data_IF_586026399846
#
_entry.id   IF_586026399846
#
_cell.length_a   1.000
_cell.length_b   1.000
_cell.length_c   1.000
_cell.angle_alpha   90.00
_cell.angle_beta   90.00
_cell.angle_gamma   90.00
#
_symmetry.space_group_name_H-M   'P 1'
#
loop_
_entity.id
_entity.type
_entity.pdbx_description
1 polymer ?
#
# COMPACT_ATOMS: atom_id res chain seq x y z
N UNK A 1 -6.08 10.07 -45.01
CA UNK A 1 -6.25 10.44 -44.12
C UNK A 1 -5.69 9.75 -42.66
N UNK A 2 -4.38 10.33 -41.70
CA UNK A 2 -3.98 8.97 -40.86
C UNK A 2 -5.06 9.51 -39.84
N UNK A 3 -5.77 8.61 -38.95
CA UNK A 3 -6.51 8.60 -37.66
C UNK A 3 -6.08 9.01 -36.32
N UNK A 4 -5.04 9.17 -36.23
CA UNK A 4 -3.99 9.32 -34.89
C UNK A 4 -3.83 10.10 -34.28
N UNK A 5 -4.49 11.50 -35.09
CA UNK A 5 -4.74 12.36 -34.52
C UNK A 5 -5.96 12.72 -33.52
N UNK A 6 -7.15 11.86 -34.28
CA UNK A 6 -8.34 11.77 -32.91
C UNK A 6 -7.96 11.18 -31.70
N UNK A 7 -6.83 11.01 -31.50
CA UNK A 7 -7.16 9.81 -30.28
C UNK A 7 -6.63 10.20 -28.92
N UNK A 8 -7.28 11.84 -28.78
CA UNK A 8 -7.17 12.51 -27.35
C UNK A 8 -8.73 12.46 -26.31
N UNK A 9 -9.23 11.59 -26.82
CA UNK A 9 -10.78 11.59 -26.13
C UNK A 9 -11.08 10.22 -25.37
N UNK A 10 -10.17 9.09 -25.39
CA UNK A 10 -10.37 8.02 -24.26
C UNK A 10 -11.04 8.79 -23.10
N UNK A 11 -12.14 9.11 -22.61
CA UNK A 11 -12.45 8.79 -21.18
C UNK A 11 -13.09 7.01 -21.36
N UNK A 12 -11.99 6.60 -21.36
CA UNK A 12 -12.30 5.22 -20.88
C UNK A 12 -12.70 4.83 -19.29
N UNK A 13 -13.46 6.09 -18.82
CA UNK A 13 -14.06 5.44 -17.61
C UNK A 13 -12.94 5.42 -16.65
N UNK A 14 -11.74 5.00 -16.51
CA UNK A 14 -11.00 4.47 -15.45
C UNK A 14 -10.08 6.28 -15.34
N UNK A 15 -10.15 5.84 -13.79
CA UNK A 15 -9.89 7.34 -13.04
C UNK A 15 -8.33 7.01 -12.68
N UNK A 16 -7.43 7.68 -13.06
CA UNK A 16 -5.91 7.53 -12.46
C UNK A 16 -5.87 7.12 -11.00
N UNK A 17 -4.94 5.88 -11.35
CA UNK A 17 -5.11 5.67 -9.76
C UNK A 17 -3.57 5.35 -8.60
N UNK A 18 -3.10 6.66 -9.83
CA UNK A 18 -1.84 6.72 -8.82
C UNK A 18 -2.14 8.10 -7.66
N UNK A 19 -3.35 8.55 -7.92
CA UNK A 19 -3.84 9.19 -6.68
C UNK A 19 -4.67 8.24 -5.96
N UNK A 20 -3.80 7.47 -4.78
CA UNK A 20 -4.31 6.48 -3.92
C UNK A 20 -5.54 7.24 -3.23
N UNK A 21 -6.68 8.10 -4.33
CA UNK A 21 -8.02 8.06 -3.31
C UNK A 21 -8.51 7.04 -2.94
N UNK A 22 -8.24 7.08 -1.38
CA UNK A 22 -9.26 7.03 -0.56
C UNK A 22 -8.55 6.48 0.89
N UNK A 23 -8.77 6.94 1.77
CA UNK A 23 -8.68 6.82 3.10
C UNK A 23 -8.77 5.30 3.18
N UNK A 24 -7.40 4.50 3.28
CA UNK A 24 -7.09 3.16 3.61
C UNK A 24 -7.41 2.88 4.81
N UNK A 25 -8.39 2.39 4.73
CA UNK A 25 -9.80 2.48 5.64
C UNK A 25 -9.19 1.78 6.92
N UNK A 26 -10.17 1.36 8.11
CA UNK A 26 -9.70 0.89 9.11
C UNK A 26 -8.43 -0.22 8.86
N UNK A 27 -7.57 -0.54 9.75
CA UNK A 27 -6.50 -1.34 9.91
C UNK A 27 -6.77 -2.64 10.20
N UNK A 28 -7.49 -4.06 9.75
CA UNK A 28 -7.96 -5.02 9.92
C UNK A 28 -6.96 -6.11 10.34
N UNK A 29 -5.68 -5.96 9.95
CA UNK A 29 -4.46 -6.76 10.21
C UNK A 29 -3.58 -5.99 10.31
N UNK A 30 -2.57 -5.94 11.79
CA UNK A 30 -1.44 -5.43 11.84
C UNK A 30 -0.31 -7.17 11.85
N UNK A 31 0.25 -7.02 10.86
CA UNK A 31 1.44 -8.11 11.50
C UNK A 31 2.82 -7.63 11.85
N UNK A 32 4.08 -8.53 12.55
CA UNK A 32 5.54 -7.38 12.98
C UNK A 32 6.28 -8.69 12.45
N UNK A 33 7.35 -8.37 11.31
CA UNK A 33 8.57 -8.63 11.33
C UNK A 33 9.90 -8.69 11.85
N UNK A 34 10.55 -9.35 11.82
CA UNK A 34 11.96 -8.93 12.51
C UNK A 34 12.61 -8.38 11.25
N UNK A 35 14.11 -7.50 11.41
CA UNK A 35 14.63 -7.25 10.15
C UNK A 35 14.92 -8.32 9.21
N UNK A 36 14.79 -9.44 9.35
CA UNK A 36 15.78 -10.75 9.18
C UNK A 36 14.06 -11.41 8.37
N UNK A 37 12.88 -11.07 8.37
CA UNK A 37 11.57 -11.38 8.14
C UNK A 37 10.94 -12.64 8.68
N UNK A 38 11.90 -12.83 9.96
CA UNK A 38 10.44 -14.18 11.26
C UNK A 38 9.32 -13.03 11.42
N UNK A 39 8.46 -13.41 11.46
CA UNK A 39 7.11 -13.12 11.89
C UNK A 39 7.31 -13.15 13.85
N UNK A 40 6.70 -11.82 14.37
CA UNK A 40 6.62 -11.59 15.75
C UNK A 40 5.58 -11.45 16.46
N UNK A 41 5.68 -11.57 17.56
CA UNK A 41 4.15 -11.70 18.15
C UNK A 41 3.92 -10.02 18.68
N UNK A 42 5.11 -9.34 19.05
CA UNK A 42 5.29 -8.01 19.10
C UNK A 42 6.16 -7.09 18.39
N UNK A 43 7.04 -6.28 18.35
CA UNK A 43 7.80 -5.12 17.66
C UNK A 43 8.64 -5.20 19.23
N UNK A 44 9.98 -6.03 18.32
CA UNK A 44 11.32 -5.91 19.48
C UNK A 44 11.88 -5.24 19.62
N UNK A 45 12.86 -4.55 20.28
CA UNK A 45 14.31 -4.01 20.57
C UNK A 45 14.89 -4.15 18.81
N UNK A 46 15.08 -2.51 18.50
CA UNK A 46 16.04 -2.76 17.22
C UNK A 46 15.33 -2.27 16.35
N UNK A 47 15.36 -2.62 14.92
CA UNK A 47 14.22 -2.37 13.65
C UNK A 47 13.85 -3.32 13.72
N UNK A 48 12.24 -3.07 13.26
CA UNK A 48 10.94 -4.16 12.60
C UNK A 48 10.08 -3.68 11.24
N UNK A 49 9.98 -4.52 10.85
CA UNK A 49 9.02 -4.36 9.87
C UNK A 49 7.42 -4.10 10.15
N UNK A 50 6.28 -3.50 10.17
CA UNK A 50 5.07 -3.57 10.37
C UNK A 50 4.45 -3.66 9.23
N UNK A 51 3.29 -4.44 8.77
CA UNK A 51 2.73 -4.81 7.68
C UNK A 51 1.54 -4.66 8.04
N UNK A 52 0.49 -3.38 7.82
CA UNK A 52 -0.77 -3.46 8.06
C UNK A 52 -1.49 -3.87 6.67
N UNK A 53 -2.97 -4.54 7.00
CA UNK A 53 -3.27 -4.60 6.28
C UNK A 53 -4.96 -4.19 6.47
N UNK A 54 -5.42 -3.32 5.57
CA UNK A 54 -6.38 -2.42 5.33
C UNK A 54 -7.58 -3.19 5.07
N UNK A 55 -8.99 -2.56 5.46
CA UNK A 55 -10.37 -3.51 5.21
C UNK A 55 -10.93 -3.45 3.37
N UNK A 56 -9.68 -2.27 2.71
CA UNK A 56 -10.56 -2.58 1.50
C UNK A 56 -9.31 -3.02 0.91
N UNK A 57 -8.49 -4.01 1.52
CA UNK A 57 -7.32 -5.18 0.81
C UNK A 57 -6.03 -4.04 0.30
N UNK A 58 -5.82 -3.07 0.63
CA UNK A 58 -4.53 -1.85 0.62
C UNK A 58 -3.25 -2.62 1.86
N UNK A 59 -2.36 -3.17 1.70
CA UNK A 59 -1.12 -2.92 2.08
C UNK A 59 -0.36 -2.15 2.57
N UNK A 60 -0.07 -1.18 3.57
CA UNK A 60 1.35 -0.40 4.25
C UNK A 60 1.90 -0.88 4.90
N UNK A 61 3.31 -0.97 4.63
CA UNK A 61 4.56 -1.73 4.96
C UNK A 61 5.37 -0.26 5.55
N UNK A 62 5.79 -0.68 6.74
CA UNK A 62 6.64 0.68 7.66
C UNK A 62 7.68 0.22 8.15
N UNK A 63 9.00 0.54 8.29
CA UNK A 63 9.77 0.02 9.09
C UNK A 63 9.90 0.92 10.54
N UNK A 64 9.87 0.70 11.57
CA UNK A 64 9.76 1.12 13.08
C UNK A 64 10.97 0.29 13.87
N UNK A 65 11.81 1.77 14.36
CA UNK A 65 12.87 1.81 15.44
C UNK A 65 12.15 1.49 16.94
N UNK A 66 12.57 0.34 17.34
CA UNK A 66 11.87 0.19 18.87
C UNK A 66 13.52 0.41 19.98
N UNK A 67 13.63 1.47 20.59
CA UNK A 67 14.67 2.04 21.72
C UNK A 67 14.93 0.72 22.55
#
# INVERSE_FOLDING_TARGET
KNEGEASKDYITGIKDVTEGSEAAGEVVKTIVYSINGTQLNAPAKGINIIKEVYANGQVKTKKVMVK
#
